data_IF_878072846125
#
_entry.id   IF_878072846125
#
_cell.length_a   1.000
_cell.length_b   1.000
_cell.length_c   1.000
_cell.angle_alpha   90.00
_cell.angle_beta   90.00
_cell.angle_gamma   90.00
#
_symmetry.space_group_name_H-M   'P 1'
#
loop_
_entity.id
_entity.type
_entity.pdbx_description
1 polymer ?
#
# COMPACT_ATOMS: atom_id res chain seq x y z
N UNK A 1 11.66 -18.34 2.27
CA UNK A 1 11.40 -17.80 3.60
C UNK A 1 12.05 -16.85 4.08
N UNK A 2 13.44 -16.54 3.95
CA UNK A 2 13.86 -15.14 4.75
C UNK A 2 13.68 -13.31 4.05
N UNK A 3 12.63 -14.12 2.54
CA UNK A 3 11.85 -12.93 1.57
C UNK A 3 10.49 -12.77 2.52
N UNK A 4 9.64 -13.79 2.73
CA UNK A 4 8.39 -13.77 3.24
C UNK A 4 8.30 -12.95 4.53
N UNK A 5 9.35 -13.71 5.25
CA UNK A 5 9.76 -13.23 6.52
C UNK A 5 9.66 -11.01 6.32
N UNK A 6 10.42 -10.71 5.86
CA UNK A 6 10.70 -9.56 5.51
C UNK A 6 9.81 -9.32 4.90
N UNK A 7 8.58 -9.34 3.81
CA UNK A 7 7.65 -8.99 3.99
C UNK A 7 6.64 -9.04 5.26
N UNK A 8 6.33 -9.90 5.59
CA UNK A 8 5.31 -9.90 6.51
C UNK A 8 6.24 -8.86 7.87
N UNK A 9 7.15 -9.03 8.61
CA UNK A 9 8.08 -8.22 9.33
C UNK A 9 7.39 -6.60 9.05
N UNK A 10 7.45 -6.37 7.55
CA UNK A 10 7.34 -4.31 7.14
C UNK A 10 5.76 -4.53 7.32
N UNK A 11 4.92 -5.09 7.33
CA UNK A 11 3.75 -5.14 7.53
C UNK A 11 3.03 -5.13 9.08
N UNK A 12 3.60 -5.64 9.30
CA UNK A 12 3.33 -6.04 11.06
C UNK A 12 4.40 -4.85 11.86
N UNK A 13 5.45 -4.24 11.57
CA UNK A 13 5.65 -2.92 12.01
C UNK A 13 4.44 -1.70 11.50
N UNK A 14 4.33 -1.84 10.34
CA UNK A 14 3.26 -0.76 9.99
C UNK A 14 2.09 -0.88 10.98
N UNK A 15 1.22 -2.42 11.14
CA UNK A 15 0.30 -2.06 11.80
C UNK A 15 0.33 -2.21 13.37
N UNK A 16 1.21 -2.23 13.75
CA UNK A 16 1.48 -1.44 15.60
C UNK A 16 1.83 -0.28 15.12
N UNK A 17 2.49 0.55 14.12
CA UNK A 17 2.32 1.97 13.85
C UNK A 17 0.80 2.22 13.62
N UNK A 18 -0.13 1.93 13.29
CA UNK A 18 -0.94 2.38 12.62
C UNK A 18 -2.14 2.23 14.17
N UNK A 19 -2.12 1.29 14.40
CA UNK A 19 -2.77 1.11 16.14
C UNK A 19 -2.02 1.93 17.57
N UNK A 20 -0.47 2.33 17.45
CA UNK A 20 -0.58 3.70 18.08
C UNK A 20 -1.24 4.40 17.87
N UNK A 21 -1.53 5.05 16.57
CA UNK A 21 -2.30 6.16 15.90
C UNK A 21 -4.08 5.46 16.27
N UNK A 22 -4.27 4.66 16.99
CA UNK A 22 -5.81 4.29 17.22
C UNK A 22 -6.56 4.02 15.80
N UNK A 23 -5.84 3.73 14.62
CA UNK A 23 -6.47 3.23 13.61
C UNK A 23 -6.80 1.95 13.85
N UNK A 24 -7.44 1.18 14.48
CA UNK A 24 -8.31 -0.22 14.66
C UNK A 24 -9.66 0.01 13.50
N UNK A 25 -10.04 0.23 12.74
CA UNK A 25 -11.12 0.14 11.92
C UNK A 25 -10.90 -0.45 11.15
N UNK A 26 -11.22 -2.02 10.97
CA UNK A 26 -10.81 -2.53 9.48
C UNK A 26 -10.81 -1.80 7.78
N UNK A 27 -11.88 -1.09 7.59
CA UNK A 27 -11.79 -0.32 6.23
C UNK A 27 -11.04 0.80 6.38
N UNK A 28 -10.29 1.36 7.54
CA UNK A 28 -9.56 2.19 7.80
C UNK A 28 -7.84 1.76 7.69
N UNK A 29 -7.94 0.76 8.19
CA UNK A 29 -7.23 -0.68 7.88
C UNK A 29 -6.48 -1.02 6.37
N UNK A 30 -7.21 -1.18 5.64
CA UNK A 30 -7.47 -1.45 4.31
C UNK A 30 -6.47 -0.29 3.74
N UNK A 31 -7.74 0.80 4.00
CA UNK A 31 -7.04 1.75 2.76
C UNK A 31 -5.54 2.43 3.52
N UNK A 32 -4.75 2.01 4.74
CA UNK A 32 -4.02 2.64 5.16
C UNK A 32 -2.66 1.51 4.87
N UNK A 33 -2.87 -0.11 4.91
CA UNK A 33 -2.23 -0.60 4.56
C UNK A 33 -2.12 -1.30 2.73
N UNK A 34 -2.98 -0.59 1.75
CA UNK A 34 -3.23 -1.06 0.54
C UNK A 34 -1.85 -0.69 -0.46
N UNK A 35 -0.51 -0.47 0.30
CA UNK A 35 0.49 0.00 -0.56
C UNK A 35 0.99 -1.63 -0.73
N UNK A 36 0.64 -2.42 0.25
CA UNK A 36 1.67 -3.31 1.06
C UNK A 36 0.43 -4.67 0.13
N UNK A 37 -0.16 -4.31 -0.60
CA UNK A 37 -1.44 -5.81 -1.16
C UNK A 37 -0.71 -6.58 -2.28
N UNK A 38 0.61 -5.71 -2.76
CA UNK A 38 1.05 -6.72 -3.30
C UNK A 38 1.97 -8.22 -2.75
N UNK A 39 2.93 -7.06 -1.96
CA UNK A 39 3.35 -7.99 -0.98
C UNK A 39 2.80 -9.31 -0.07
N UNK A 40 2.06 -9.01 0.04
CA UNK A 40 0.54 -9.78 0.86
C UNK A 40 0.16 -10.71 -0.45
N UNK A 41 -0.11 -10.27 -1.48
CA UNK A 41 -0.56 -10.89 -2.78
C UNK A 41 0.87 -12.18 -2.73
N UNK A 42 1.92 -11.94 -2.80
CA UNK A 42 2.79 -12.72 -2.63
C UNK A 42 3.11 -13.74 -1.50
N UNK A 43 2.96 -13.43 -0.45
CA UNK A 43 3.07 -14.14 0.48
C UNK A 43 1.93 -15.35 0.24
N UNK A 44 0.40 -15.17 0.32
CA UNK A 44 -0.54 -15.72 -0.11
C UNK A 44 -0.53 -16.66 -0.96
N UNK A 45 0.14 -16.68 -2.41
CA UNK A 45 0.49 -17.69 -3.30
C UNK A 45 1.79 -18.21 -2.80
N UNK A 46 2.89 -17.41 -2.50
CA UNK A 46 4.51 -17.96 -2.81
C UNK A 46 4.68 -18.92 -1.30
N UNK A 47 3.65 -18.80 0.02
CA UNK A 47 4.12 -19.83 1.00
C UNK A 47 3.60 -21.13 0.72
N UNK A 48 3.91 -22.24 1.28
CA UNK A 48 2.97 -23.48 1.87
C UNK A 48 2.26 -23.01 3.20
N UNK A 49 0.98 -23.82 3.97
CA UNK A 49 0.13 -23.47 4.77
C UNK A 49 0.85 -23.40 6.29
N UNK A 50 1.95 -24.47 6.02
CA UNK A 50 2.95 -24.74 7.09
C UNK A 50 3.85 -23.11 7.53
N UNK A 51 4.19 -22.54 6.26
CA UNK A 51 4.73 -21.20 6.16
C UNK A 51 4.60 -20.26 6.65
N UNK A 52 2.71 -19.88 6.03
CA UNK A 52 2.22 -19.31 6.62
C UNK A 52 1.89 -18.84 8.30
N UNK A 53 1.88 -20.43 8.57
CA UNK A 53 1.36 -20.88 10.20
C UNK A 53 2.29 -20.08 10.56
N UNK A 54 3.54 -20.24 10.54
CA UNK A 54 4.98 -19.93 11.13
C UNK A 54 4.90 -18.36 10.82
N UNK A 55 4.76 -17.65 9.71
CA UNK A 55 4.65 -16.53 9.82
C UNK A 55 3.97 -15.37 10.35
N UNK A 56 2.28 -15.84 10.40
CA UNK A 56 1.36 -15.29 11.35
C UNK A 56 1.75 -15.54 12.91
N UNK A 57 2.23 -16.76 13.60
CA UNK A 57 2.67 -17.05 14.65
C UNK A 57 4.03 -15.81 15.21
N UNK A 58 4.63 -15.37 13.63
CA UNK A 58 6.23 -14.69 14.24
C UNK A 58 5.72 -12.92 14.13
N UNK A 59 4.34 -12.69 13.30
CA UNK A 59 4.24 -11.63 13.17
C UNK A 59 3.05 -11.24 13.03
N UNK A 60 2.74 -10.90 14.66
CA UNK A 60 0.91 -10.93 14.69
C UNK A 60 0.09 -9.57 14.07
N UNK A 61 0.51 -8.78 13.93
CA UNK A 61 0.19 -7.32 13.17
C UNK A 61 0.19 -7.99 11.83
N UNK A 62 0.65 -8.57 11.23
CA UNK A 62 0.98 -9.44 9.89
C UNK A 62 -0.43 -10.14 9.56
N UNK A 63 -0.24 -11.26 10.68
CA UNK A 63 -2.02 -11.86 10.83
C UNK A 63 -3.03 -11.58 10.96
N UNK A 64 -2.65 -10.08 11.85
CA UNK A 64 -4.05 -8.97 11.79
C UNK A 64 -4.76 -8.58 10.57
N UNK A 65 -3.83 -8.18 9.72
CA UNK A 65 -3.83 -7.25 8.22
C UNK A 65 -4.30 -8.72 7.82
N UNK A 66 -4.21 -9.79 7.23
CA UNK A 66 -4.57 -10.80 6.11
C UNK A 66 -5.72 -11.50 6.96
N UNK A 67 -5.97 -11.54 8.34
CA UNK A 67 -7.31 -11.64 8.32
C UNK A 67 -8.42 -10.54 8.64
N UNK A 68 -7.94 -9.32 8.47
CA UNK A 68 -9.05 -8.38 7.46
C UNK A 68 -9.04 -8.45 6.39
N UNK A 69 -8.17 -8.59 5.45
CA UNK A 69 -8.18 -8.92 3.62
C UNK A 69 -9.20 -9.97 3.28
N UNK A 70 -8.63 -10.95 4.42
CA UNK A 70 -9.48 -12.17 4.13
C UNK A 70 -11.31 -12.05 4.56
N UNK A 71 -11.80 -11.53 5.57
CA UNK A 71 -12.59 -11.21 6.03
C UNK A 71 -13.37 -10.22 5.20
N UNK A 72 -12.93 -9.00 4.62
CA UNK A 72 -13.36 -8.36 3.16
C UNK A 72 -14.00 -9.35 2.29
N UNK A 73 -12.80 -9.90 2.01
CA UNK A 73 -12.73 -10.56 0.74
C UNK A 73 -13.92 -12.06 0.49
N UNK A 74 -14.53 -12.45 1.83
CA UNK A 74 -15.21 -13.14 2.23
C UNK A 74 -16.58 -12.24 1.80
N UNK A 75 -16.48 -11.21 3.03
CA UNK A 75 -17.79 -10.61 2.83
C UNK A 75 -18.11 -9.93 1.37
N UNK A 76 -17.13 -9.54 0.51
CA UNK A 76 -17.64 -9.62 -0.29
C UNK A 76 -18.00 -10.22 -1.26
N UNK A 77 -17.59 -11.70 -1.07
CA UNK A 77 -17.84 -12.43 -1.57
C UNK A 77 -19.42 -13.47 -1.58
N UNK A 78 -19.67 -12.38 -0.74
CA UNK A 78 -21.37 -13.26 -0.35
C UNK A 78 -22.15 -12.12 -0.88
N UNK A 79 -21.41 -11.13 -1.61
CA UNK A 79 -22.78 -10.44 -2.64
C UNK A 79 -23.69 -11.04 -3.75
N UNK A 80 -24.37 -11.20 -3.55
CA UNK A 80 -25.26 -11.61 -5.09
C UNK A 80 -24.76 -11.12 -6.42
N UNK A 81 -24.51 -9.87 -6.57
CA UNK A 81 -24.52 -8.89 -7.35
C UNK A 81 -22.99 -7.88 -7.14
N UNK A 82 -22.11 -7.68 -7.71
CA UNK A 82 -21.05 -6.63 -7.68
C UNK A 82 -20.97 -6.00 -8.79
N UNK A 83 -21.04 -4.38 -8.52
CA UNK A 83 -20.77 -3.31 -9.71
C UNK A 83 -19.82 -3.43 -10.76
N UNK A 84 -19.01 -4.28 -10.60
CA UNK A 84 -17.80 -4.84 -11.17
C UNK A 84 -17.31 -6.28 -11.03
N UNK A 85 -18.54 -7.03 -11.43
CA UNK A 85 -18.37 -8.55 -11.66
C UNK A 85 -17.90 -8.53 -13.57
N UNK A 86 -18.54 -7.62 -14.24
CA UNK A 86 -18.66 -7.83 -15.63
C UNK A 86 -17.40 -6.81 -16.26
N UNK A 87 -16.70 -6.74 -15.48
CA UNK A 87 -15.57 -5.30 -15.62
C UNK A 87 -14.25 -6.48 -16.08
N UNK A 88 -13.93 -6.05 -17.40
CA UNK A 88 -13.17 -6.55 -17.92
C UNK A 88 -11.33 -6.25 -16.86
N UNK A 89 -11.02 -7.77 -16.98
CA UNK A 89 -9.71 -7.25 -16.04
C UNK A 89 -8.82 -6.77 -16.39
N UNK A 90 -7.64 -6.15 -15.62
CA UNK A 90 -7.03 -4.91 -16.05
C UNK A 90 -5.72 -5.84 -16.59
N UNK A 91 -5.30 -5.29 -18.33
CA UNK A 91 -4.03 -6.19 -18.68
C UNK A 91 -3.05 -6.85 -17.11
N UNK A 92 -2.00 -7.30 -17.81
CA UNK A 92 -0.60 -8.16 -17.22
C UNK A 92 -0.01 -6.42 -16.83
N UNK A 93 0.45 -6.12 -18.03
CA UNK A 93 1.26 -4.48 -17.85
C UNK A 93 0.59 -3.41 -16.87
N UNK A 94 -0.92 -3.20 -16.84
CA UNK A 94 -1.55 -2.08 -15.92
C UNK A 94 -0.90 -2.75 -14.61
N UNK A 95 -1.45 -4.44 -14.36
CA UNK A 95 -1.38 -5.13 -12.73
C UNK A 95 -0.12 -4.59 -12.15
N UNK A 96 0.98 -4.94 -13.20
CA UNK A 96 2.13 -4.56 -13.18
C UNK A 96 2.39 -3.34 -12.85
N UNK A 97 2.63 -2.28 -13.24
CA UNK A 97 2.14 -0.94 -13.03
C UNK A 97 1.97 -0.59 -11.66
N UNK A 98 0.61 -0.92 -11.41
CA UNK A 98 -0.15 -0.86 -10.25
C UNK A 98 0.60 -1.42 -8.90
N UNK A 99 1.31 -2.40 -8.93
CA UNK A 99 1.98 -3.14 -8.41
C UNK A 99 3.50 -2.41 -7.52
N UNK A 100 4.28 -1.73 -8.83
CA UNK A 100 4.78 -0.89 -8.38
C UNK A 100 4.33 -0.03 -7.77
N UNK A 101 3.80 0.90 -8.52
CA UNK A 101 3.14 2.19 -7.64
C UNK A 101 2.76 2.38 -5.83
N UNK A 102 2.09 0.88 -5.75
CA UNK A 102 1.69 0.71 -4.51
C UNK A 102 2.85 0.53 -3.73
N UNK A 103 3.91 -0.57 -4.40
CA UNK A 103 5.10 -1.29 -3.24
C UNK A 103 6.21 0.20 -2.78
N UNK A 104 6.33 1.07 -3.62
CA UNK A 104 7.35 2.46 -3.56
C UNK A 104 5.99 3.35 -2.96
N UNK A 105 4.99 3.23 -3.01
CA UNK A 105 4.07 4.00 -2.01
C UNK A 105 4.37 3.67 -0.57
N UNK A 106 3.87 2.51 -0.26
CA UNK A 106 4.85 1.79 0.95
C UNK A 106 5.96 1.91 1.32
N UNK A 107 6.65 2.30 0.64
CA UNK A 107 8.10 2.09 1.05
C UNK A 107 8.60 4.03 1.05
N UNK A 108 7.81 5.04 0.50
CA UNK A 108 7.66 6.19 0.90
C UNK A 108 7.32 6.65 2.15
N UNK A 109 6.22 5.82 2.45
CA UNK A 109 5.23 6.31 3.64
C UNK A 109 6.45 5.89 4.64
N UNK A 110 6.25 4.17 4.95
CA UNK A 110 7.55 4.16 5.64
C UNK A 110 8.50 4.75 5.82
N UNK A 111 9.05 5.22 5.07
CA UNK A 111 10.55 6.26 4.76
C UNK A 111 10.37 7.52 5.55
N UNK A 112 9.58 8.10 5.15
CA UNK A 112 8.91 9.29 5.97
C UNK A 112 8.36 9.19 7.37
N UNK A 113 7.57 8.11 8.03
CA UNK A 113 7.47 7.37 9.33
C UNK A 113 8.85 7.44 10.15
N UNK A 114 9.80 6.43 9.28
CA UNK A 114 11.00 6.42 10.27
C UNK A 114 11.58 7.53 10.45
N UNK A 115 11.64 9.02 10.00
CA UNK A 115 11.80 9.87 10.46
C UNK A 115 11.37 10.90 11.03
N UNK A 116 9.87 10.70 11.39
CA UNK A 116 8.75 11.45 12.04
C UNK A 116 9.47 11.39 13.33
N UNK A 117 9.58 12.95 13.84
CA UNK A 117 9.85 12.77 15.40
C UNK A 117 11.32 12.63 16.06
N UNK A 118 12.40 12.44 15.10
CA UNK A 118 13.56 11.77 15.03
C UNK A 118 14.82 13.41 15.10
N UNK A 119 15.46 13.67 15.29
CA UNK A 119 16.62 15.01 14.92
C UNK A 119 16.52 14.99 13.41
N UNK A 120 16.18 15.85 12.94
CA UNK A 120 15.99 15.97 11.63
C UNK A 120 17.54 16.48 10.40
N UNK A 121 18.56 16.87 11.36
CA UNK A 121 19.24 17.19 10.79
C UNK A 121 20.56 15.99 10.41
N UNK A 122 20.63 15.01 11.39
CA UNK A 122 21.47 13.80 10.69
C UNK A 122 21.24 13.35 9.37
N UNK A 123 19.83 13.46 9.23
CA UNK A 123 19.42 12.86 7.92
C UNK A 123 19.27 13.63 6.90
N UNK A 124 19.58 14.60 6.52
CA UNK A 124 19.03 15.48 5.18
C UNK A 124 19.36 14.74 4.19
N UNK A 125 20.54 14.10 3.76
CA UNK A 125 20.76 13.58 2.47
C UNK A 125 19.37 12.20 2.33
N UNK A 126 19.11 11.55 3.44
CA UNK A 126 18.04 10.43 3.02
C UNK A 126 16.51 10.97 2.51
N UNK A 127 16.09 12.44 3.30
CA UNK A 127 15.19 13.18 3.42
C UNK A 127 15.20 13.64 2.09
N UNK A 128 16.58 14.09 1.57
CA UNK A 128 16.46 14.98 0.30
C UNK A 128 15.70 13.33 -1.35
N UNK A 129 16.69 12.27 -0.76
CA UNK A 129 15.78 11.13 -1.55
C UNK A 129 14.77 10.83 -1.59
N UNK A 130 14.53 11.07 -0.24
CA UNK A 130 12.96 10.18 -0.45
C UNK A 130 11.77 11.54 -0.71
N UNK A 131 12.24 13.25 -0.79
CA UNK A 131 11.78 13.80 -2.13
C UNK A 131 11.86 13.47 -3.26
N UNK A 132 12.74 13.32 -3.88
CA UNK A 132 13.24 12.81 -5.33
C UNK A 132 12.55 11.65 -5.64
N UNK A 133 12.48 10.50 -4.86
CA UNK A 133 11.49 9.70 -4.71
C UNK A 133 9.92 9.78 -5.08
N UNK A 134 9.36 10.74 -4.09
CA UNK A 134 8.34 10.77 -4.21
C UNK A 134 7.88 12.12 -5.28
N UNK A 135 8.81 12.75 -5.93
CA UNK A 135 8.20 13.42 -7.20
C UNK A 135 8.58 12.24 -8.49
N UNK A 136 9.06 11.42 -8.28
CA UNK A 136 9.55 10.31 -9.24
C UNK A 136 7.89 9.64 -9.35
N UNK A 137 7.61 9.32 -8.01
CA UNK A 137 6.06 8.32 -7.75
C UNK A 137 5.06 8.86 -8.59
N UNK A 138 5.19 10.56 -7.95
CA UNK A 138 3.87 11.11 -8.65
C UNK A 138 4.40 10.79 -10.30
N UNK A 139 5.01 11.43 -10.83
CA UNK A 139 5.48 10.71 -12.09
C UNK A 139 4.82 9.76 -12.75
N UNK A 140 4.99 8.52 -11.84
CA UNK A 140 4.44 7.44 -12.66
C UNK A 140 3.43 7.26 -12.07
N UNK A 141 2.65 7.98 -11.18
CA UNK A 141 1.08 7.78 -10.94
C UNK A 141 0.24 8.46 -12.26
N UNK A 142 0.81 9.57 -12.36
CA UNK A 142 0.61 10.85 -13.55
C UNK A 142 0.86 9.83 -15.15
N UNK A 143 1.75 9.43 -15.35
CA UNK A 143 2.15 8.58 -16.43
C UNK A 143 1.19 7.63 -16.72
N UNK A 144 1.11 6.48 -15.41
CA UNK A 144 -0.33 5.66 -15.57
C UNK A 144 -1.38 5.95 -15.79
N UNK A 145 -1.97 6.82 -15.07
CA UNK A 145 -3.40 7.84 -15.41
C UNK A 145 -3.35 8.24 -16.76
N UNK A 146 -2.43 8.89 -17.78
CA UNK A 146 -2.43 8.65 -19.11
C UNK A 146 -2.66 7.52 -19.73
N UNK A 147 -2.06 6.63 -19.50
CA UNK A 147 -2.40 5.16 -19.78
C UNK A 147 -3.63 4.12 -20.46
N UNK A 148 -3.86 4.56 -18.94
CA UNK A 148 -5.33 4.05 -18.78
C UNK A 148 -6.30 5.01 -19.38
N UNK A 149 -6.30 5.90 -19.24
CA UNK A 149 -7.47 6.96 -20.19
C UNK A 149 -7.12 6.88 -21.83
N UNK A 150 -6.20 6.59 -21.93
CA UNK A 150 -6.00 5.70 -23.97
C UNK A 150 -6.20 4.41 -23.99
N UNK A 151 -6.40 3.29 -22.76
CA UNK A 151 -7.02 2.51 -23.31
C UNK A 151 -8.38 2.37 -23.05
N UNK A 152 -8.92 1.83 -24.41
CA UNK A 152 -10.07 1.79 -24.64
C UNK A 152 -10.88 0.61 -23.83
N UNK A 153 -9.97 -0.71 -23.50
CA UNK A 153 -10.59 -1.86 -22.76
C UNK A 153 -11.05 -0.93 -21.16
N UNK A 154 -10.08 -0.29 -21.05
CA UNK A 154 -10.49 0.17 -19.86
C UNK A 154 -11.40 1.28 -19.20
N UNK A 155 -12.33 0.43 -18.72
CA UNK A 155 -14.16 0.99 -18.35
C UNK A 155 -13.84 2.52 -17.36
N UNK A 156 -14.57 3.56 -17.60
CA UNK A 156 -14.41 4.49 -17.23
C UNK A 156 -14.80 4.23 -15.20
N UNK A 157 -15.17 3.38 -14.70
CA UNK A 157 -15.62 3.21 -13.48
C UNK A 157 -13.94 2.69 -12.98
N UNK A 158 -13.42 2.15 -13.58
CA UNK A 158 -12.03 1.08 -13.36
C UNK A 158 -10.96 2.25 -12.66
N UNK A 159 -11.41 3.25 -14.01
CA UNK A 159 -10.04 4.52 -14.28
C UNK A 159 -10.38 5.44 -12.80
N UNK A 160 -11.66 5.72 -12.25
CA UNK A 160 -12.31 6.63 -11.16
C UNK A 160 -11.66 5.48 -9.56
N UNK A 161 -12.17 3.92 -9.76
CA UNK A 161 -11.66 3.38 -8.55
C UNK A 161 -9.94 3.09 -8.13
N UNK A 162 -9.18 3.46 -9.58
CA UNK A 162 -8.05 3.37 -9.53
C UNK A 162 -7.43 5.08 -8.95
N UNK A 163 -8.14 5.87 -9.79
CA UNK A 163 -7.85 6.96 -9.06
C UNK A 163 -7.88 7.59 -7.95
N UNK A 164 -9.37 7.05 -7.48
CA UNK A 164 -9.51 7.20 -6.29
C UNK A 164 -8.67 6.70 -5.03
N UNK A 165 -8.41 5.46 -5.18
CA UNK A 165 -7.18 5.08 -4.18
C UNK A 165 -5.76 5.90 -4.32
N UNK A 166 -5.25 6.12 -5.68
CA UNK A 166 -4.38 6.46 -5.41
C UNK A 166 -3.76 8.42 -4.78
N UNK A 167 -5.53 8.57 -5.19
CA UNK A 167 -5.21 10.39 -4.56
C UNK A 167 -5.31 10.09 -3.12
N UNK A 168 -5.85 9.58 -2.18
CA UNK A 168 -5.91 8.95 -1.20
C UNK A 168 -4.50 8.62 -0.39
N UNK A 169 -3.37 7.59 -1.05
CA UNK A 169 -2.21 7.63 -0.77
C UNK A 169 -1.16 8.94 -1.28
N UNK A 170 -1.38 9.65 -1.95
CA UNK A 170 -1.06 11.53 -2.68
C UNK A 170 -1.00 12.30 -1.26
N UNK A 171 -2.37 11.92 -1.08
CA UNK A 171 -2.57 12.82 -0.10
C UNK A 171 -2.09 12.65 1.06
N UNK A 172 -1.87 10.96 1.72
CA UNK A 172 -1.57 10.90 2.57
C UNK A 172 0.47 11.13 2.65
N UNK A 173 1.05 11.23 1.70
CA UNK A 173 2.48 11.14 1.36
C UNK A 173 2.94 12.80 1.49
N UNK A 174 2.09 13.60 1.07
CA UNK A 174 2.08 14.63 1.60
C UNK A 174 2.15 15.49 2.77
N UNK A 175 0.78 15.08 3.33
CA UNK A 175 0.79 15.20 4.79
C UNK A 175 2.19 14.49 5.88
N UNK A 176 2.35 13.42 5.19
CA UNK A 176 3.49 13.28 6.06
C UNK A 176 4.87 13.64 5.75
N UNK A 177 4.90 14.27 4.16
CA UNK A 177 5.94 14.96 3.67
C UNK A 177 6.26 16.18 4.75
N UNK A 178 4.81 17.13 4.63
CA UNK A 178 4.41 18.49 5.03
C UNK A 178 5.22 18.69 6.81
N UNK A 179 5.11 17.36 7.51
CA UNK A 179 5.33 17.16 8.55
C UNK A 179 6.61 17.50 8.96
N UNK A 180 7.27 16.50 8.09
CA UNK A 180 8.57 15.97 8.21
C UNK A 180 9.25 18.24 8.08
N UNK A 181 8.85 18.42 7.07
CA UNK A 181 9.02 20.40 7.11
C UNK A 181 8.97 20.96 8.42
N UNK A 182 8.21 20.71 8.62
CA UNK A 182 7.10 22.11 9.45
C UNK A 182 8.69 21.32 11.26
N UNK A 183 9.27 20.24 11.26
CA UNK A 183 10.09 20.29 12.32
C UNK A 183 11.44 20.33 11.97
N UNK A 184 11.60 20.53 10.52
CA UNK A 184 12.72 21.45 10.57
C UNK A 184 12.98 22.72 10.64
N UNK A 185 11.85 23.68 10.84
CA UNK A 185 12.25 25.51 11.06
C UNK A 185 12.24 25.36 12.66
#
# INVERSE_FOLDING_TARGET
MADFRRMAAKMDQHMQQLDAQGVTEPQRVINRMMGYTPELHRIWTGTTDKELMALTQEYPGFYRYALIMETAFEQENQRSSRAYDEMPEFSATHKHTMEQILTTAATLERGYLAYQGNALSVFDEQIIRLRQSFELWQECVENFRKVLNADEIVTPMQRDYVHAGLTQIADRLIDLQTKIQMHRK
#
